data_IF_571151823199
#
_entry.id   IF_571151823199
#
_cell.length_a   1.000
_cell.length_b   1.000
_cell.length_c   1.000
_cell.angle_alpha   90.00
_cell.angle_beta   90.00
_cell.angle_gamma   90.00
#
_symmetry.space_group_name_H-M   'P 1'
#
loop_
_entity.id
_entity.type
_entity.pdbx_description
1 polymer ?
#
# COMPACT_ATOMS: atom_id res chain seq x y z
N UNK A 1 -57.20 -11.96 -45.53
CA UNK A 1 -57.11 -10.73 -44.21
C UNK A 1 -56.48 -11.85 -43.07
N UNK A 2 -57.53 -12.96 -42.82
CA UNK A 2 -56.95 -13.37 -41.21
C UNK A 2 -55.39 -13.98 -40.77
N UNK A 3 -54.90 -14.46 -41.75
CA UNK A 3 -53.47 -14.84 -41.53
C UNK A 3 -52.32 -13.73 -41.41
N UNK A 4 -52.68 -12.72 -42.44
CA UNK A 4 -51.63 -11.84 -42.11
C UNK A 4 -51.73 -10.85 -40.52
N UNK A 5 -52.98 -11.11 -39.82
CA UNK A 5 -53.18 -10.61 -38.81
C UNK A 5 -52.42 -11.26 -37.65
N UNK A 6 -52.69 -12.63 -38.03
CA UNK A 6 -51.35 -13.91 -37.04
C UNK A 6 -50.61 -13.97 -37.01
N UNK A 7 -49.77 -13.57 -38.07
CA UNK A 7 -48.44 -13.25 -38.48
C UNK A 7 -47.99 -12.02 -37.95
N UNK A 8 -48.70 -10.70 -37.91
CA UNK A 8 -48.34 -9.59 -37.64
C UNK A 8 -48.32 -9.68 -35.82
N UNK A 9 -49.15 -10.08 -35.08
CA UNK A 9 -49.55 -10.59 -33.98
C UNK A 9 -48.00 -11.28 -33.33
N UNK A 10 -48.17 -12.41 -33.86
CA UNK A 10 -47.02 -13.17 -33.54
C UNK A 10 -45.45 -12.63 -33.48
N UNK A 11 -45.55 -11.37 -34.46
CA UNK A 11 -44.28 -10.43 -34.78
C UNK A 11 -43.99 -9.78 -33.60
N UNK A 12 -45.14 -9.32 -33.11
CA UNK A 12 -45.33 -8.03 -32.34
C UNK A 12 -45.08 -8.88 -30.68
N UNK A 13 -45.17 -9.91 -30.26
CA UNK A 13 -45.13 -10.36 -29.15
C UNK A 13 -43.97 -11.13 -29.04
N UNK A 14 -43.27 -11.75 -30.42
CA UNK A 14 -41.60 -11.95 -30.30
C UNK A 14 -40.85 -10.65 -30.37
N UNK A 15 -41.39 -9.25 -30.52
CA UNK A 15 -40.49 -8.27 -30.37
C UNK A 15 -40.54 -7.70 -28.54
N UNK A 16 -41.76 -7.55 -27.88
CA UNK A 16 -42.02 -7.26 -26.72
C UNK A 16 -41.36 -8.28 -25.70
N UNK A 17 -41.11 -9.81 -26.69
CA UNK A 17 -40.27 -10.38 -25.21
C UNK A 17 -38.79 -10.32 -25.59
N UNK A 18 -38.28 -9.82 -26.98
CA UNK A 18 -37.00 -9.87 -27.16
C UNK A 18 -36.52 -8.64 -26.66
N UNK A 19 -37.18 -7.56 -26.30
CA UNK A 19 -36.87 -6.15 -25.83
C UNK A 19 -36.92 -6.75 -24.28
N UNK A 20 -37.86 -7.13 -23.54
CA UNK A 20 -37.86 -7.66 -22.27
C UNK A 20 -36.70 -8.18 -21.79
N UNK A 21 -36.21 -9.16 -22.80
CA UNK A 21 -35.05 -10.21 -22.68
C UNK A 21 -33.66 -9.24 -22.57
N UNK A 22 -33.68 -8.04 -23.48
CA UNK A 22 -32.39 -7.28 -23.47
C UNK A 22 -32.40 -6.47 -22.69
N UNK A 23 -33.75 -5.95 -21.90
CA UNK A 23 -33.98 -4.13 -21.14
C UNK A 23 -33.56 -4.99 -19.61
N UNK A 24 -33.54 -6.79 -19.56
CA UNK A 24 -33.61 -7.43 -18.08
C UNK A 24 -32.07 -7.21 -18.06
N UNK A 25 -31.25 -7.72 -18.86
CA UNK A 25 -29.87 -7.92 -18.75
C UNK A 25 -29.26 -6.55 -18.53
N UNK A 26 -29.78 -5.55 -19.11
CA UNK A 26 -28.94 -3.99 -19.11
C UNK A 26 -28.89 -3.58 -18.11
N UNK A 27 -30.44 -3.28 -17.26
CA UNK A 27 -30.72 -2.67 -16.23
C UNK A 27 -30.93 -3.49 -14.74
N UNK A 28 -29.82 -4.60 -14.43
CA UNK A 28 -28.89 -5.06 -13.78
C UNK A 28 -27.34 -4.30 -12.95
N UNK A 29 -27.96 -2.41 -12.06
CA UNK A 29 -27.49 -1.69 -11.82
C UNK A 29 -27.15 -2.36 -10.43
N UNK A 30 -26.18 -3.28 -9.57
CA UNK A 30 -26.22 -3.03 -8.36
C UNK A 30 -26.16 -1.86 -7.78
N UNK A 31 -27.41 -1.33 -7.17
CA UNK A 31 -27.22 -0.57 -6.18
C UNK A 31 -26.33 -0.48 -4.92
N UNK A 32 -25.13 0.17 -5.21
CA UNK A 32 -24.73 -0.05 -3.49
C UNK A 32 -25.00 0.21 -2.89
N UNK A 33 -25.48 -0.81 -1.72
CA UNK A 33 -26.28 -0.65 -0.76
C UNK A 33 -25.54 0.30 0.22
N UNK A 34 -25.78 1.77 0.54
CA UNK A 34 -24.85 2.57 1.37
C UNK A 34 -25.30 2.10 2.97
N UNK A 35 -24.27 1.44 3.45
CA UNK A 35 -24.35 0.61 5.39
C UNK A 35 -24.04 1.78 5.95
N UNK A 36 -25.11 2.66 5.75
CA UNK A 36 -25.22 3.51 6.93
C UNK A 36 -24.73 2.36 8.74
N UNK A 37 -23.74 2.06 8.87
CA UNK A 37 -23.01 2.25 10.17
C UNK A 37 -23.72 2.85 11.19
N UNK A 38 -24.19 2.01 12.44
CA UNK A 38 -24.82 2.37 14.00
C UNK A 38 -23.85 3.55 13.65
N UNK A 39 -23.67 5.05 14.36
CA UNK A 39 -22.77 5.74 14.63
C UNK A 39 -22.58 5.66 16.50
N UNK A 40 -21.79 4.93 16.40
CA UNK A 40 -21.41 4.48 17.81
C UNK A 40 -20.68 6.12 18.57
N UNK A 41 -21.86 6.62 19.15
CA UNK A 41 -22.01 7.73 20.06
C UNK A 41 -20.65 7.31 20.71
N UNK A 42 -19.21 7.49 20.19
CA UNK A 42 -18.26 7.92 21.51
C UNK A 42 -18.28 8.89 21.86
N UNK A 43 -19.04 9.53 22.90
CA UNK A 43 -18.67 10.74 23.98
C UNK A 43 -16.91 10.51 24.00
N UNK A 44 -16.29 11.41 23.27
CA UNK A 44 -14.88 11.80 23.66
C UNK A 44 -14.87 12.74 24.71
N UNK A 45 -15.35 12.69 26.09
CA UNK A 45 -15.06 13.20 27.40
C UNK A 45 -13.43 13.78 27.52
N UNK A 46 -13.33 15.00 26.17
CA UNK A 46 -11.68 15.47 26.23
C UNK A 46 -11.66 16.24 27.29
N UNK A 47 -11.41 15.44 28.35
CA UNK A 47 -10.73 15.43 30.01
C UNK A 47 -9.36 15.00 29.79
N UNK A 48 -8.55 15.72 29.16
CA UNK A 48 -6.83 15.95 29.22
C UNK A 48 -6.74 16.03 30.91
N UNK A 49 -6.73 14.60 31.75
CA UNK A 49 -6.25 14.35 32.91
C UNK A 49 -4.71 15.13 32.47
N UNK A 50 -3.96 16.04 33.66
CA UNK A 50 -2.86 15.88 33.70
C UNK A 50 -2.21 14.28 34.13
N UNK A 51 -1.60 13.84 32.91
CA UNK A 51 -0.78 12.51 33.55
C UNK A 51 0.36 13.15 34.30
N UNK A 52 0.62 12.06 35.41
CA UNK A 52 1.81 12.14 36.03
C UNK A 52 2.92 11.61 35.53
N UNK A 53 3.76 12.33 36.02
CA UNK A 53 5.45 11.45 35.08
C UNK A 53 5.42 9.94 35.52
N UNK A 54 5.45 9.41 36.69
CA UNK A 54 5.24 8.24 37.35
C UNK A 54 4.21 7.31 36.36
N UNK A 55 2.91 7.49 36.29
CA UNK A 55 1.95 7.36 35.13
C UNK A 55 2.40 6.63 34.05
N UNK A 56 2.94 8.45 33.36
CA UNK A 56 3.23 8.15 32.33
C UNK A 56 4.94 6.65 31.74
N UNK A 57 5.35 7.05 33.16
CA UNK A 57 6.42 5.62 33.05
C UNK A 57 5.47 4.02 33.78
N UNK A 58 4.77 3.82 33.98
CA UNK A 58 3.99 2.43 34.29
C UNK A 58 3.43 2.29 32.53
N UNK A 59 2.53 3.19 32.15
CA UNK A 59 1.66 3.09 30.90
C UNK A 59 3.14 2.62 29.59
N UNK A 60 4.12 3.37 29.44
CA UNK A 60 5.33 2.73 28.87
C UNK A 60 5.99 1.68 29.08
N UNK A 61 6.31 1.34 30.57
CA UNK A 61 6.85 -0.32 30.56
C UNK A 61 5.73 -1.40 30.24
N UNK A 62 4.47 -1.08 30.67
CA UNK A 62 3.03 -1.99 30.16
C UNK A 62 3.00 -2.23 28.77
N UNK A 63 3.35 -1.61 28.00
CA UNK A 63 3.64 -1.03 26.39
C UNK A 63 4.96 -1.89 26.13
N UNK A 64 5.83 -1.96 27.08
CA UNK A 64 6.91 -2.74 26.11
C UNK A 64 6.48 -3.89 26.60
N UNK A 65 5.83 -4.74 27.79
CA UNK A 65 5.65 -5.92 28.19
C UNK A 65 4.79 -6.78 26.83
N UNK A 66 4.05 -5.66 26.19
CA UNK A 66 3.08 -6.19 25.33
C UNK A 66 3.93 -6.58 24.07
N UNK A 67 4.81 -6.25 23.56
CA UNK A 67 5.70 -6.11 22.68
C UNK A 67 6.57 -7.09 22.25
N UNK A 68 6.75 -8.32 23.24
CA UNK A 68 7.19 -9.74 23.01
C UNK A 68 6.11 -10.36 22.60
N UNK A 69 5.92 -9.79 21.41
CA UNK A 69 5.72 -10.94 20.16
C UNK A 69 6.93 -11.42 19.48
N UNK A 70 7.11 -12.49 20.04
CA UNK A 70 8.16 -13.49 19.41
C UNK A 70 8.32 -12.83 17.82
N UNK A 71 9.41 -12.56 17.50
CA UNK A 71 9.74 -12.42 15.65
C UNK A 71 9.40 -14.04 15.35
N UNK A 72 8.58 -14.55 14.68
CA UNK A 72 8.45 -15.31 13.68
C UNK A 72 9.84 -16.17 12.81
N UNK A 73 10.57 -15.43 13.09
CA UNK A 73 11.55 -15.89 12.24
C UNK A 73 14.04 -15.69 12.73
N UNK A 74 13.24 -15.89 14.11
CA UNK A 74 13.99 -15.70 15.03
C UNK A 74 14.33 -16.77 15.32
N UNK A 75 14.86 -17.95 14.55
CA UNK A 75 15.28 -19.34 15.32
C UNK A 75 16.23 -18.53 16.38
N UNK A 76 16.14 -19.18 17.48
CA UNK A 76 17.11 -19.33 18.73
C UNK A 76 18.61 -19.77 18.14
N UNK A 77 19.55 -19.55 17.52
CA UNK A 77 21.00 -19.74 18.07
C UNK A 77 22.16 -18.80 18.51
N UNK A 78 22.00 -19.26 19.97
CA UNK A 78 23.06 -18.77 20.42
C UNK A 78 24.16 -19.22 20.23
N UNK A 79 25.15 -17.83 19.30
CA UNK A 79 26.67 -18.12 18.86
C UNK A 79 26.83 -16.50 20.23
N UNK A 80 27.71 -17.16 21.09
CA UNK A 80 28.65 -16.45 21.71
C UNK A 80 29.61 -16.31 20.86
N UNK A 81 30.44 -15.54 19.78
CA UNK A 81 31.80 -14.88 19.56
C UNK A 81 31.97 -13.83 19.03
N UNK A 82 32.62 -13.15 19.26
CA UNK A 82 34.03 -12.37 19.21
C UNK A 82 34.19 -12.24 17.47
N UNK A 83 34.30 -10.29 17.55
CA UNK A 83 34.58 -9.96 16.70
C UNK A 83 35.88 -10.23 16.07
N UNK A 84 35.70 -10.33 14.58
CA UNK A 84 36.97 -10.61 13.56
C UNK A 84 37.40 -9.39 12.55
N UNK A 85 38.45 -9.46 13.21
CA UNK A 85 39.35 -8.19 12.43
C UNK A 85 39.69 -8.32 10.89
N UNK A 86 39.67 -6.92 9.89
CA UNK A 86 40.16 -6.51 8.97
C UNK A 86 41.12 -7.56 8.29
N UNK A 87 40.91 -8.16 7.31
CA UNK A 87 41.39 -8.50 6.06
C UNK A 87 41.37 -8.77 4.63
N UNK A 88 42.52 -7.70 4.67
CA UNK A 88 42.71 -7.16 2.69
C UNK A 88 43.34 -8.45 1.48
N UNK A 89 42.18 -7.88 0.65
CA UNK A 89 42.90 -8.52 -0.62
C UNK A 89 42.72 -9.45 -1.30
N UNK A 90 41.51 -10.09 -2.14
CA UNK A 90 42.21 -9.95 -3.42
C UNK A 90 41.03 -9.82 -4.54
N UNK A 91 41.08 -9.22 -5.52
CA UNK A 91 40.08 -9.01 -7.08
C UNK A 91 39.92 -10.66 -7.94
N UNK A 92 38.72 -10.70 -8.66
CA UNK A 92 38.92 -11.13 -9.76
C UNK A 92 37.72 -10.31 -10.49
N UNK A 93 38.02 -9.64 -11.40
CA UNK A 93 36.65 -9.06 -11.99
C UNK A 93 36.35 -9.80 -12.90
N UNK A 94 34.67 -9.91 -12.34
CA UNK A 94 33.92 -10.18 -13.19
C UNK A 94 32.66 -9.72 -13.37
N UNK A 95 32.37 -9.18 -14.63
CA UNK A 95 31.48 -8.34 -14.75
C UNK A 95 30.18 -9.24 -14.66
N UNK A 96 29.22 -9.46 -13.74
CA UNK A 96 28.35 -9.78 -13.87
C UNK A 96 27.14 -8.65 -13.63
N UNK A 97 26.23 -8.44 -14.02
CA UNK A 97 24.92 -7.34 -13.97
C UNK A 97 24.42 -8.31 -12.27
N UNK A 98 24.61 -7.84 -11.61
CA UNK A 98 24.08 -7.66 -10.07
C UNK A 98 22.64 -6.77 -9.70
N UNK A 99 21.64 -7.19 -10.26
CA UNK A 99 20.53 -6.61 -10.07
C UNK A 99 20.85 -7.10 -7.91
N UNK A 100 21.63 -6.65 -7.31
CA UNK A 100 21.52 -6.40 -5.49
C UNK A 100 21.63 -5.39 -5.48
N UNK A 101 20.25 -4.69 -5.52
CA UNK A 101 20.10 -3.56 -4.91
C UNK A 101 20.15 -3.69 -3.46
N UNK A 102 21.64 -3.15 -2.82
CA UNK A 102 21.61 -3.63 -1.96
C UNK A 102 20.47 -2.44 -1.14
N UNK A 103 19.58 -2.81 -0.15
CA UNK A 103 18.44 -2.05 0.56
C UNK A 103 19.41 -1.95 2.08
N UNK A 104 20.55 -1.53 1.80
CA UNK A 104 21.25 -1.33 2.83
C UNK A 104 21.17 0.40 2.83
N UNK A 105 20.20 0.90 3.58
CA UNK A 105 20.15 1.78 4.80
C UNK A 105 21.01 3.21 4.19
N UNK A 106 20.86 3.30 2.59
CA UNK A 106 21.82 4.87 2.13
C UNK A 106 21.75 5.93 3.01
N UNK A 107 22.75 6.60 3.45
CA UNK A 107 22.71 7.48 4.39
C UNK A 107 21.69 8.62 3.10
N UNK A 108 21.27 9.55 3.66
CA UNK A 108 20.19 10.41 2.80
C UNK A 108 20.80 11.38 2.16
N UNK A 109 22.35 11.83 2.29
CA UNK A 109 23.05 12.24 1.08
C UNK A 109 23.59 11.09 0.32
N UNK A 110 23.59 10.03 -0.05
CA UNK A 110 23.59 9.27 -1.23
C UNK A 110 22.61 9.25 -2.30
N UNK A 111 21.17 9.52 -1.72
CA UNK A 111 20.23 9.42 -3.02
C UNK A 111 20.25 10.48 -3.96
N UNK A 112 20.39 10.04 -5.67
CA UNK A 112 20.26 11.10 -6.14
C UNK A 112 19.30 12.49 -6.01
N UNK A 113 19.81 13.42 -6.55
CA UNK A 113 18.76 14.46 -6.22
C UNK A 113 17.56 14.72 -8.09
N UNK A 114 18.08 14.07 -8.58
CA UNK A 114 17.13 14.39 -10.06
C UNK A 114 16.00 12.71 -10.11
N UNK A 115 15.18 12.56 -10.41
CA UNK A 115 14.57 11.49 -11.30
C UNK A 115 14.98 10.85 -11.99
N UNK A 116 15.80 11.21 -13.13
CA UNK A 116 16.31 10.60 -14.29
C UNK A 116 17.54 9.87 -13.62
N UNK A 117 17.95 10.26 -12.40
CA UNK A 117 19.10 9.53 -11.62
C UNK A 117 19.07 8.50 -10.97
N UNK A 118 17.18 8.25 -10.77
CA UNK A 118 16.66 7.20 -10.32
C UNK A 118 16.31 5.89 -10.59
N UNK A 119 16.31 4.81 -10.17
CA UNK A 119 16.00 3.89 -11.26
C UNK A 119 14.89 2.70 -10.59
N UNK A 120 14.36 2.98 -9.75
CA UNK A 120 13.38 2.14 -8.70
C UNK A 120 12.22 3.11 -7.66
N UNK A 121 11.38 2.99 -8.09
CA UNK A 121 10.38 3.77 -6.87
C UNK A 121 10.60 3.65 -5.46
N UNK A 122 11.41 3.24 -4.90
CA UNK A 122 11.77 2.00 -3.82
C UNK A 122 12.80 3.25 -3.39
N UNK A 123 13.82 3.81 -4.12
CA UNK A 123 14.94 4.44 -4.46
C UNK A 123 14.44 6.11 -3.83
N UNK A 124 13.39 6.27 -5.16
CA UNK A 124 12.54 7.59 -5.01
C UNK A 124 12.04 7.35 -3.72
N UNK A 125 11.51 6.89 -2.73
CA UNK A 125 10.55 7.17 -1.59
C UNK A 125 11.69 6.93 -0.64
N UNK A 126 12.52 6.48 -0.60
CA UNK A 126 13.81 6.47 0.92
C UNK A 126 14.06 8.18 0.60
N UNK A 127 14.43 8.50 -0.77
CA UNK A 127 14.84 9.67 -0.96
C UNK A 127 13.96 11.06 -0.20
N UNK A 128 12.97 10.55 -0.80
CA UNK A 128 11.80 11.98 -0.19
C UNK A 128 11.62 11.70 1.26
N UNK A 129 11.89 10.27 1.68
CA UNK A 129 11.94 10.69 3.11
C UNK A 129 12.81 11.23 4.05
N UNK A 130 14.05 11.44 2.78
CA UNK A 130 15.49 12.15 3.49
C UNK A 130 15.02 13.13 3.83
N UNK A 131 14.02 13.95 2.95
CA UNK A 131 13.64 15.24 3.02
C UNK A 131 14.22 16.10 1.43
N UNK A 132 14.68 15.32 -0.17
CA UNK A 132 14.24 15.82 -0.94
C UNK A 132 12.83 15.47 -1.29
N UNK A 133 12.16 16.77 -1.29
CA UNK A 133 10.58 17.44 -1.56
C UNK A 133 11.10 17.28 -2.96
N UNK A 134 11.79 17.40 -3.92
CA UNK A 134 12.16 18.54 -5.21
C UNK A 134 11.26 16.86 -6.31
N UNK A 135 11.82 16.26 -5.75
CA UNK A 135 11.09 14.92 -6.20
C UNK A 135 9.82 14.48 -6.66
N UNK A 136 9.48 15.26 -5.52
CA UNK A 136 7.31 15.27 -5.56
C UNK A 136 7.10 16.85 -6.17
N UNK A 137 6.63 17.02 -7.21
CA UNK A 137 6.55 18.00 -7.66
C UNK A 137 5.38 18.99 -7.32
N UNK A 138 4.49 17.82 -7.22
CA UNK A 138 2.98 17.98 -6.90
C UNK A 138 2.43 17.97 -5.52
N UNK A 139 3.41 17.12 -4.83
CA UNK A 139 3.38 17.69 -3.27
C UNK A 139 2.11 16.46 -2.35
N UNK A 140 1.79 14.94 -3.72
CA UNK A 140 1.30 13.93 -3.41
C UNK A 140 0.99 13.11 -2.50
N UNK A 141 3.04 13.20 -2.24
CA UNK A 141 3.53 12.17 -1.96
C UNK A 141 4.27 10.89 -2.69
N UNK A 142 3.91 11.02 -3.92
CA UNK A 142 4.55 10.19 -4.77
C UNK A 142 5.90 11.04 -5.92
N UNK A 143 6.76 10.51 -4.87
CA UNK A 143 8.04 11.12 -5.68
C UNK A 143 8.43 10.43 -6.88
N UNK A 144 8.98 11.39 -8.29
CA UNK A 144 9.30 11.33 -9.56
C UNK A 144 8.03 9.84 -10.38
N UNK A 145 6.79 10.86 -10.71
CA UNK A 145 5.91 10.20 -11.46
C UNK A 145 6.32 9.29 -12.39
N UNK A 146 6.83 8.96 -13.55
CA UNK A 146 7.62 8.53 -14.30
C UNK A 146 8.05 6.80 -14.03
N UNK A 147 8.81 6.86 -12.84
CA UNK A 147 9.24 5.20 -12.10
C UNK A 147 8.13 5.11 -11.39
N UNK A 148 7.46 5.71 -10.10
CA UNK A 148 6.46 5.18 -8.99
C UNK A 148 4.99 5.13 -9.86
N UNK A 149 4.44 5.95 -10.98
CA UNK A 149 3.24 5.60 -11.68
C UNK A 149 1.99 6.46 -10.77
N UNK A 150 2.26 7.72 -11.32
CA UNK A 150 1.14 8.60 -10.39
C UNK A 150 0.20 8.90 -11.53
#
# INVERSE_FOLDING_TARGET
MIRQNHAILLFILGLIGFTSLITGCVYYVPYPVESTSPQVATSQTNQKLPITPEEARRLYDAQIQQRTVSNPFDNEQSVNQSLPTSSKNNKPKVIRQTNSVPSSHLKCGSYPRTCSQMTSCSQARAALKCGNTRLDRDGDGIPCESICGG
#
